data_IF_111904630438
#
_entry.id   IF_111904630438
#
_cell.length_a   1.000
_cell.length_b   1.000
_cell.length_c   1.000
_cell.angle_alpha   90.00
_cell.angle_beta   90.00
_cell.angle_gamma   90.00
#
_symmetry.space_group_name_H-M   'P 1'
#
loop_
_entity.id
_entity.type
_entity.pdbx_description
1 polymer ?
#
# COMPACT_ATOMS: atom_id res chain seq x y z
N UNK A 1 8.12 22.69 9.89
CA UNK A 1 7.35 21.77 9.79
C UNK A 1 7.10 21.32 8.38
N UNK A 2 7.38 20.03 8.32
CA UNK A 2 6.75 19.04 6.90
C UNK A 2 5.47 18.60 7.45
N UNK A 3 4.58 18.75 6.31
CA UNK A 3 2.89 18.25 6.29
C UNK A 3 3.56 16.71 6.18
N UNK A 4 2.46 15.90 7.45
CA UNK A 4 2.40 14.58 7.63
C UNK A 4 1.93 14.27 5.57
N UNK A 5 1.15 15.33 4.91
CA UNK A 5 1.08 14.92 3.69
C UNK A 5 2.39 14.91 2.48
N UNK A 6 4.01 14.98 3.31
CA UNK A 6 4.13 15.34 1.85
C UNK A 6 5.53 13.63 2.18
N UNK A 7 5.30 13.22 2.98
CA UNK A 7 5.77 12.05 3.58
C UNK A 7 5.10 10.27 2.98
N UNK A 8 5.62 9.78 2.54
CA UNK A 8 4.90 8.28 1.61
C UNK A 8 5.54 7.51 2.50
N UNK A 9 4.71 6.46 3.68
CA UNK A 9 5.14 5.25 4.35
C UNK A 9 4.83 4.29 3.15
N UNK A 10 6.14 3.46 2.88
CA UNK A 10 6.03 2.33 2.12
C UNK A 10 6.23 1.18 2.62
N UNK A 11 4.67 0.29 2.72
CA UNK A 11 4.64 -1.08 3.40
C UNK A 11 4.34 -2.55 2.69
N UNK A 12 5.88 -2.97 2.85
CA UNK A 12 5.74 -4.14 1.95
C UNK A 12 5.27 -5.36 2.02
N UNK A 13 4.16 -5.61 1.15
CA UNK A 13 3.51 -6.30 1.81
C UNK A 13 2.95 -8.02 0.29
N UNK A 14 3.41 -8.88 1.38
CA UNK A 14 3.58 -10.35 1.27
C UNK A 14 2.12 -10.82 1.29
N UNK A 15 1.30 -11.41 0.61
CA UNK A 15 0.01 -12.62 1.10
C UNK A 15 0.18 -13.85 -0.15
N UNK A 16 -0.74 -14.12 0.31
CA UNK A 16 -1.25 -15.95 0.12
C UNK A 16 -1.89 -15.75 -0.94
N UNK A 17 -2.37 -15.16 -2.27
CA UNK A 17 -3.56 -15.98 -2.54
C UNK A 17 -4.34 -17.30 -3.10
N UNK A 18 -4.87 -17.16 -3.77
CA UNK A 18 -5.27 -18.64 -4.50
C UNK A 18 -4.64 -19.09 -5.68
N UNK A 19 -3.95 -18.34 -6.39
CA UNK A 19 -2.85 -18.74 -7.31
C UNK A 19 -1.40 -19.00 -7.50
N UNK A 20 -1.18 -18.58 -6.02
CA UNK A 20 0.55 -18.05 -5.50
C UNK A 20 0.51 -16.69 -4.91
N UNK A 21 1.96 -16.21 -4.15
CA UNK A 21 2.48 -15.56 -3.39
C UNK A 21 1.36 -13.86 -4.84
N UNK A 22 1.64 -12.68 -3.22
CA UNK A 22 1.50 -11.77 -4.16
C UNK A 22 1.75 -10.83 -3.66
N UNK A 23 2.53 -9.99 -4.21
CA UNK A 23 3.18 -9.05 -3.86
C UNK A 23 3.32 -7.47 -3.92
N UNK A 24 3.11 -6.83 -3.56
CA UNK A 24 2.56 -5.10 -3.97
C UNK A 24 2.69 -4.23 -2.27
N UNK A 25 3.15 -3.31 -2.85
CA UNK A 25 3.48 -2.51 -1.94
C UNK A 25 2.37 -1.35 -1.66
N UNK A 26 1.76 -0.62 -0.30
CA UNK A 26 1.15 0.07 -0.19
C UNK A 26 1.73 1.31 0.25
N UNK A 27 1.43 2.04 -0.36
CA UNK A 27 1.50 3.53 -0.28
C UNK A 27 1.09 4.43 0.39
N UNK A 28 1.17 4.93 1.81
CA UNK A 28 0.08 5.61 2.48
C UNK A 28 0.93 6.46 4.05
N UNK A 29 0.32 7.00 4.96
CA UNK A 29 0.26 7.83 5.77
C UNK A 29 0.86 6.73 7.69
N UNK A 30 -0.03 5.48 7.15
CA UNK A 30 0.17 4.70 8.69
C UNK A 30 -0.49 2.94 8.28
N UNK A 31 0.23 2.44 8.95
CA UNK A 31 -0.49 0.91 9.29
C UNK A 31 -1.81 0.92 9.25
N UNK A 32 -2.35 1.67 9.98
CA UNK A 32 -4.03 0.66 9.84
C UNK A 32 -4.85 1.16 8.63
N UNK A 33 -3.88 2.67 7.48
CA UNK A 33 -4.42 3.04 6.94
C UNK A 33 -3.90 1.73 5.71
N UNK A 34 -2.80 1.20 5.95
CA UNK A 34 -1.72 0.62 4.85
C UNK A 34 -2.69 -0.76 5.06
N UNK A 35 -3.35 -1.45 6.22
CA UNK A 35 -3.88 -2.88 6.10
C UNK A 35 -5.48 -2.37 5.69
N UNK A 36 -6.06 -1.52 5.65
CA UNK A 36 -7.21 -1.04 5.00
C UNK A 36 -7.07 -0.97 3.68
N UNK A 37 -6.63 -0.14 2.70
CA UNK A 37 -6.18 -0.11 1.83
C UNK A 37 -5.63 -1.60 0.97
N UNK A 38 -5.01 -2.53 1.69
CA UNK A 38 -4.55 -3.81 1.45
C UNK A 38 -5.74 -4.58 0.97
N UNK A 39 -6.80 -4.29 2.31
CA UNK A 39 -8.00 -5.30 2.05
C UNK A 39 -8.61 -5.09 1.27
N UNK A 40 -8.86 -3.61 0.64
CA UNK A 40 -9.41 -2.99 -0.53
C UNK A 40 -9.31 -3.43 -1.48
N UNK A 41 -7.80 -3.58 -1.82
CA UNK A 41 -6.83 -4.08 -2.80
C UNK A 41 -7.15 -5.25 -3.41
N UNK A 42 -7.14 -6.31 -2.15
CA UNK A 42 -7.33 -7.71 -2.21
C UNK A 42 -8.99 -8.17 -2.96
N UNK A 43 -9.62 -7.30 -2.20
CA UNK A 43 -10.95 -7.56 -2.65
C UNK A 43 -11.24 -7.35 -4.18
N UNK A 44 -10.70 -5.96 -4.61
CA UNK A 44 -10.73 -5.49 -5.84
C UNK A 44 -10.19 -6.48 -6.99
N UNK A 45 -8.92 -7.22 -6.58
CA UNK A 45 -8.37 -7.98 -7.19
C UNK A 45 -9.19 -9.47 -7.40
N UNK A 46 -10.03 -9.65 -6.46
CA UNK A 46 -10.60 -11.42 -6.54
C UNK A 46 -10.11 -12.28 -5.53
N UNK A 47 -9.79 -11.26 -4.58
CA UNK A 47 -9.07 -12.26 -3.01
C UNK A 47 -9.34 -11.66 -1.94
N UNK A 48 -10.43 -11.73 -1.90
CA UNK A 48 -11.40 -11.05 -0.71
C UNK A 48 -10.86 -12.07 0.59
N UNK A 49 -10.60 -13.48 0.73
CA UNK A 49 -9.90 -14.46 1.42
C UNK A 49 -8.46 -14.21 1.96
N UNK A 50 -7.72 -13.22 1.11
CA UNK A 50 -6.13 -13.45 1.24
C UNK A 50 -6.20 -12.62 2.65
N UNK A 51 -5.20 -13.27 3.94
CA UNK A 51 -4.83 -12.68 5.54
C UNK A 51 -4.00 -11.95 4.58
N UNK A 52 -4.60 -10.36 5.53
CA UNK A 52 -3.46 -9.55 5.34
C UNK A 52 -3.82 -8.66 6.52
N UNK A 53 -2.12 -8.82 7.45
CA UNK A 53 -2.54 -8.64 8.94
C UNK A 53 -1.18 -7.71 9.24
N UNK A 54 -0.58 -6.99 10.35
CA UNK A 54 0.82 -6.60 10.28
C UNK A 54 1.86 -7.83 10.24
N UNK A 55 1.71 -9.06 9.90
CA UNK A 55 2.87 -9.90 9.66
C UNK A 55 2.62 -9.62 7.84
N UNK A 56 1.99 -9.61 7.40
CA UNK A 56 1.70 -9.43 5.45
C UNK A 56 1.87 -8.49 4.82
N UNK A 57 1.89 -7.26 6.05
CA UNK A 57 1.57 -5.82 5.59
C UNK A 57 2.76 -5.07 6.32
N UNK A 58 3.96 -4.83 5.62
CA UNK A 58 5.11 -4.45 6.96
C UNK A 58 5.52 -3.31 6.24
N UNK A 59 5.85 -2.03 7.37
CA UNK A 59 6.58 -0.96 6.82
C UNK A 59 8.21 -1.43 6.38
N UNK A 60 8.47 -0.85 5.89
CA UNK A 60 9.53 -0.92 4.39
C UNK A 60 10.88 0.26 5.23
N UNK A 61 10.13 1.63 4.47
CA UNK A 61 10.34 3.06 4.90
C UNK A 61 9.63 4.38 4.34
N UNK A 62 10.23 5.14 4.39
CA UNK A 62 9.43 6.10 4.32
C UNK A 62 10.15 7.04 3.14
N UNK A 63 9.33 7.49 1.95
CA UNK A 63 9.75 8.72 0.56
C UNK A 63 8.80 9.46 0.50
N UNK A 64 9.83 11.25 0.17
CA UNK A 64 9.08 12.23 -0.22
C UNK A 64 8.05 11.79 -1.30
N UNK A 65 6.65 12.54 -1.12
CA UNK A 65 5.73 12.46 -2.01
C UNK A 65 6.14 12.87 -3.32
N UNK A 66 6.64 13.60 -3.36
CA UNK A 66 7.11 14.43 -4.30
C UNK A 66 8.06 13.68 -5.74
N UNK A 67 8.56 12.64 -4.98
CA UNK A 67 9.58 11.26 -5.74
C UNK A 67 8.24 10.49 -6.65
N UNK A 68 6.85 10.43 -6.39
CA UNK A 68 6.26 9.47 -6.84
C UNK A 68 5.44 10.56 -8.26
N UNK A 69 4.95 9.79 -9.41
CA UNK A 69 4.30 10.63 -10.41
C UNK A 69 3.57 11.26 -9.84
N UNK A 70 3.06 12.46 -11.14
CA UNK A 70 1.62 13.33 -10.49
C UNK A 70 0.61 12.64 -10.10
N UNK A 71 0.54 11.48 -10.76
CA UNK A 71 -1.30 10.75 -10.73
C UNK A 71 -1.34 10.04 -9.41
N UNK A 72 0.10 8.98 -9.05
CA UNK A 72 0.35 9.11 -8.07
C UNK A 72 0.30 9.68 -6.73
N UNK A 73 0.94 11.56 -7.00
CA UNK A 73 0.83 12.70 -5.65
C UNK A 73 -0.98 12.61 -5.45
N UNK A 74 -1.73 12.80 -6.72
CA UNK A 74 -3.09 13.24 -6.63
C UNK A 74 -3.99 11.67 -5.55
N UNK A 75 -3.64 10.85 -6.47
CA UNK A 75 -4.37 9.86 -5.73
C UNK A 75 -3.77 9.40 -4.26
N UNK A 76 -2.32 9.51 -3.94
CA UNK A 76 -2.37 9.78 -2.34
C UNK A 76 -3.38 11.02 -1.61
N UNK A 77 -2.86 11.96 -2.29
CA UNK A 77 -4.04 13.24 -1.26
C UNK A 77 -5.72 13.41 -1.65
N UNK A 78 -6.09 12.50 -2.76
CA UNK A 78 -7.62 12.24 -2.97
C UNK A 78 -8.16 10.94 -1.73
N UNK A 79 -7.14 9.93 -1.80
CA UNK A 79 -7.99 8.45 -1.72
C UNK A 79 -7.04 8.17 -0.08
N UNK A 80 -5.88 8.90 -0.12
CA UNK A 80 -5.33 8.70 0.90
C UNK A 80 -4.17 7.25 1.40
N UNK A 81 -3.69 7.03 -0.17
CA UNK A 81 -2.87 6.02 -0.77
C UNK A 81 -3.09 5.60 -1.88
N UNK A 82 -2.24 4.86 -2.19
CA UNK A 82 -2.13 3.70 -3.32
C UNK A 82 -1.18 2.71 -3.56
N UNK A 83 -1.57 1.60 -4.26
CA UNK A 83 -0.87 0.71 -4.52
C UNK A 83 0.21 0.34 -5.81
N UNK A 84 1.07 -0.34 -5.52
CA UNK A 84 2.16 -0.68 -6.14
C UNK A 84 2.07 -1.66 -6.28
N UNK A 85 1.92 -3.00 -7.55
CA UNK A 85 1.92 -4.09 -7.92
C UNK A 85 3.26 -4.78 -8.03
N UNK A 86 3.81 -5.57 -7.41
CA UNK A 86 5.07 -6.13 -7.81
C UNK A 86 5.54 -7.73 -8.36
N UNK A 87 6.31 -7.85 -9.12
CA UNK A 87 6.20 -9.07 -9.80
C UNK A 87 7.26 -9.89 -8.09
N UNK A 88 6.36 -11.35 -8.45
CA UNK A 88 6.50 -12.45 -7.66
C UNK A 88 7.94 -13.21 -8.09
#
# INVERSE_FOLDING_TARGET
MGNEMDSVHVYDTWVKGKNGKLHFDVMTTSQDKALTLAKHYLVGIGEPEAVVTLKECQFCHSEPLVMFSVEQQRQFREQGGFIITLPV
#
